data_IF_399472758161
#
_entry.id   IF_399472758161
#
_cell.length_a   1.000
_cell.length_b   1.000
_cell.length_c   1.000
_cell.angle_alpha   90.00
_cell.angle_beta   90.00
_cell.angle_gamma   90.00
#
_symmetry.space_group_name_H-M   'P 1'
#
loop_
_entity.id
_entity.type
_entity.pdbx_description
1 polymer ?
#
# COMPACT_ATOMS: atom_id res chain seq x y z
N UNK A 1 20.15 17.05 39.81
CA UNK A 1 19.80 17.93 38.06
C UNK A 1 20.72 17.01 37.32
N UNK A 2 20.60 15.97 36.68
CA UNK A 2 20.79 15.82 35.57
C UNK A 2 19.85 15.24 34.39
N UNK A 3 19.92 16.64 33.72
CA UNK A 3 19.25 16.85 32.07
C UNK A 3 19.58 15.64 31.34
N UNK A 4 19.31 14.75 31.21
CA UNK A 4 19.59 13.69 29.67
C UNK A 4 18.90 14.14 28.95
N UNK A 5 19.91 15.16 27.85
CA UNK A 5 19.96 15.36 26.57
C UNK A 5 20.34 14.78 25.85
N UNK A 6 19.44 13.16 25.66
CA UNK A 6 19.67 12.29 24.74
C UNK A 6 19.37 12.62 23.74
N UNK A 7 18.17 13.55 23.72
CA UNK A 7 17.42 13.35 22.22
C UNK A 7 17.04 15.12 21.85
N UNK A 8 17.26 15.95 21.70
CA UNK A 8 17.16 17.32 21.58
C UNK A 8 16.04 17.42 20.38
N UNK A 9 14.82 16.55 19.82
CA UNK A 9 14.08 16.38 19.00
C UNK A 9 12.97 16.93 19.97
N UNK A 10 12.01 18.56 19.30
CA UNK A 10 10.67 18.76 20.09
C UNK A 10 9.92 17.52 19.85
N UNK A 11 9.17 17.63 20.92
CA UNK A 11 8.16 16.43 21.12
C UNK A 11 6.91 16.82 19.79
N UNK A 12 6.42 17.91 19.31
CA UNK A 12 5.92 18.06 18.01
C UNK A 12 6.35 16.89 16.76
N UNK A 13 7.80 16.90 16.49
CA UNK A 13 8.35 16.09 15.09
C UNK A 13 8.00 14.97 15.57
N UNK A 14 7.81 14.66 16.38
CA UNK A 14 7.45 12.59 17.18
C UNK A 14 5.95 12.72 16.77
N UNK A 15 5.34 13.56 17.22
CA UNK A 15 3.64 13.55 16.65
C UNK A 15 3.10 13.56 15.64
N UNK A 16 4.03 14.49 14.89
CA UNK A 16 3.91 14.38 12.89
C UNK A 16 4.65 13.53 12.94
N UNK A 17 5.28 12.58 13.06
CA UNK A 17 5.87 11.34 12.42
C UNK A 17 4.84 10.22 12.47
N UNK A 18 4.69 10.19 14.38
CA UNK A 18 3.84 9.28 14.63
C UNK A 18 2.00 9.34 13.39
N UNK A 19 1.69 10.31 13.65
CA UNK A 19 0.35 10.71 12.68
C UNK A 19 0.54 9.90 11.27
N UNK A 20 2.17 10.97 10.41
CA UNK A 20 2.41 10.15 9.06
C UNK A 20 2.42 8.77 9.31
N UNK A 21 3.11 8.14 9.96
CA UNK A 21 3.05 6.77 10.12
C UNK A 21 1.37 6.07 10.01
N UNK A 22 0.81 6.74 10.80
CA UNK A 22 -0.75 6.46 11.71
C UNK A 22 -1.32 6.53 10.45
N UNK A 23 -1.55 7.68 9.18
CA UNK A 23 -2.31 7.70 8.39
C UNK A 23 -1.51 6.65 6.84
N UNK A 24 -0.77 6.76 6.47
CA UNK A 24 -0.17 5.66 6.26
C UNK A 24 -0.55 3.95 6.36
N UNK A 25 -0.36 3.83 7.69
CA UNK A 25 -0.95 2.19 8.02
C UNK A 25 -2.29 2.02 7.49
N UNK A 26 -3.03 3.36 7.86
CA UNK A 26 -4.44 2.90 7.48
C UNK A 26 -4.84 3.08 6.35
N UNK A 27 -4.16 3.74 5.47
CA UNK A 27 -3.79 3.56 3.81
C UNK A 27 -3.63 2.10 3.53
N UNK A 28 -2.65 1.38 3.70
CA UNK A 28 -2.25 0.27 3.75
C UNK A 28 -3.08 -0.73 3.73
N UNK A 29 -3.85 -0.31 5.17
CA UNK A 29 -5.14 -1.55 5.32
C UNK A 29 -5.78 -1.67 4.58
N UNK A 30 -6.44 -0.53 4.68
CA UNK A 30 -7.55 0.20 3.53
C UNK A 30 -7.18 -0.76 1.77
N UNK A 31 -6.14 -0.28 1.29
CA UNK A 31 -5.53 -0.88 0.53
C UNK A 31 -5.68 -2.61 0.74
N UNK A 32 -5.27 -3.13 1.35
CA UNK A 32 -4.82 -4.66 1.37
C UNK A 32 -6.29 -5.46 1.62
N UNK A 33 -7.47 -4.64 2.57
CA UNK A 33 -8.96 -5.43 2.27
C UNK A 33 -9.57 -4.88 1.31
N UNK A 34 -9.26 -4.01 0.14
CA UNK A 34 -9.96 -3.47 -0.93
C UNK A 34 -9.04 -4.48 -2.16
N UNK A 35 -7.96 -4.99 -2.04
CA UNK A 35 -7.32 -6.40 -2.52
C UNK A 35 -7.80 -7.44 -2.56
N UNK A 36 -8.33 -7.87 -1.27
CA UNK A 36 -8.72 -9.25 -1.23
C UNK A 36 -10.41 -9.45 -1.58
N UNK A 37 -11.51 -8.38 -1.20
CA UNK A 37 -11.96 -7.95 -1.62
C UNK A 37 -12.72 -8.21 -2.91
N UNK A 38 -11.15 -7.17 -3.80
CA UNK A 38 -11.43 -7.14 -5.19
C UNK A 38 -11.67 -8.83 -5.82
N UNK A 39 -9.94 -9.25 -5.43
CA UNK A 39 -9.49 -10.50 -5.89
C UNK A 39 -10.50 -11.53 -5.95
N UNK A 40 -11.23 -11.93 -4.63
CA UNK A 40 -12.94 -12.40 -4.43
C UNK A 40 -13.56 -12.62 -5.77
N UNK A 41 -13.89 -11.18 -5.86
CA UNK A 41 -14.88 -10.99 -7.06
C UNK A 41 -14.37 -11.21 -8.30
N UNK A 42 -13.10 -10.94 -8.34
CA UNK A 42 -12.04 -11.12 -10.19
C UNK A 42 -12.12 -12.51 -10.12
N UNK A 43 -11.48 -13.41 -9.51
CA UNK A 43 -11.66 -14.39 -9.05
C UNK A 43 -13.10 -15.38 -9.93
N UNK A 44 -14.19 -14.97 -8.77
CA UNK A 44 -15.33 -15.63 -9.54
C UNK A 44 -15.99 -15.02 -10.60
N UNK A 45 -15.55 -14.23 -11.06
CA UNK A 45 -15.76 -14.04 -12.86
C UNK A 45 -15.05 -14.55 -13.51
N UNK A 46 -13.80 -14.78 -13.53
CA UNK A 46 -13.01 -15.62 -14.13
C UNK A 46 -13.14 -16.83 -14.14
N UNK A 47 -13.22 -17.26 -13.14
CA UNK A 47 -13.51 -19.23 -13.26
C UNK A 47 -15.03 -19.48 -14.01
N UNK A 48 -15.80 -18.45 -13.95
CA UNK A 48 -16.88 -18.63 -14.97
C UNK A 48 -16.86 -18.58 -16.35
N UNK A 49 -15.68 -17.61 -16.37
CA UNK A 49 -15.36 -17.16 -18.02
C UNK A 49 -14.40 -18.14 -18.64
N UNK A 50 -13.46 -18.60 -17.74
CA UNK A 50 -12.09 -19.16 -18.26
C UNK A 50 -12.08 -20.88 -18.41
N UNK A 51 -11.93 -21.68 -19.58
CA UNK A 51 -11.95 -22.68 -18.96
C UNK A 51 -10.62 -23.23 -18.09
N UNK A 52 -9.52 -22.57 -17.63
CA UNK A 52 -8.87 -23.17 -17.28
C UNK A 52 -9.13 -22.43 -15.72
N UNK A 53 -8.73 -23.29 -14.77
CA UNK A 53 -9.08 -22.45 -13.43
C UNK A 53 -7.62 -22.41 -12.51
N UNK A 54 -6.43 -22.71 -13.37
CA UNK A 54 -5.49 -22.43 -12.47
C UNK A 54 -5.19 -20.85 -13.61
N UNK A 55 -5.41 -20.50 -14.82
CA UNK A 55 -4.98 -19.58 -15.21
C UNK A 55 -5.77 -18.50 -14.52
N UNK A 56 -7.19 -18.68 -14.32
CA UNK A 56 -8.09 -18.03 -13.38
C UNK A 56 -7.60 -17.76 -11.74
N UNK A 57 -7.10 -18.18 -11.31
CA UNK A 57 -6.72 -18.20 -9.81
C UNK A 57 -5.25 -17.05 -10.20
N UNK A 58 -4.46 -17.75 -11.40
CA UNK A 58 -2.84 -16.79 -11.40
C UNK A 58 -2.92 -15.71 -11.49
N UNK A 59 -4.17 -14.80 -12.52
CA UNK A 59 -4.25 -13.84 -13.02
C UNK A 59 -5.40 -13.04 -12.13
N UNK A 60 -6.11 -13.55 -10.89
CA UNK A 60 -6.82 -13.03 -9.68
C UNK A 60 -5.56 -12.18 -8.97
N UNK A 61 -4.07 -13.63 -8.85
CA UNK A 61 -3.36 -12.95 -7.82
C UNK A 61 -2.45 -11.92 -7.84
N UNK A 62 -2.49 -11.41 -9.64
CA UNK A 62 -1.82 -10.77 -10.36
C UNK A 62 -2.11 -9.75 -9.80
N UNK A 63 -3.85 -9.94 -10.04
CA UNK A 63 -4.71 -8.62 -10.31
C UNK A 63 -4.31 -8.04 -8.55
N UNK A 64 -4.78 -8.79 -7.73
CA UNK A 64 -4.57 -8.64 -5.63
C UNK A 64 -3.28 -7.43 -5.94
N UNK A 65 -2.02 -7.90 -6.80
CA UNK A 65 -0.68 -7.65 -6.69
C UNK A 65 -0.63 -5.92 -6.51
N UNK A 66 -1.07 -6.24 -7.85
CA UNK A 66 -1.63 -4.50 -8.71
C UNK A 66 -2.08 -3.61 -7.67
N UNK A 67 -3.23 -3.83 -7.35
CA UNK A 67 -4.02 -3.27 -6.29
C UNK A 67 -3.06 -3.24 -4.92
N UNK A 68 -2.33 -4.20 -4.37
CA UNK A 68 -1.70 -3.45 -3.15
C UNK A 68 -0.43 -2.61 -3.53
N UNK A 69 -0.19 -3.16 -4.89
CA UNK A 69 1.23 -2.00 -5.15
C UNK A 69 0.37 -0.49 -5.26
N UNK A 70 -0.59 -0.21 -5.72
CA UNK A 70 -1.34 0.98 -5.80
C UNK A 70 -1.13 1.55 -4.89
N UNK A 71 -1.62 0.69 -3.96
CA UNK A 71 -1.56 1.30 -2.50
C UNK A 71 -0.20 1.54 -2.01
N UNK A 72 0.66 1.40 -2.01
CA UNK A 72 1.95 1.83 -1.71
C UNK A 72 2.70 2.80 -2.51
N UNK A 73 1.77 3.15 -3.72
CA UNK A 73 2.36 4.10 -4.31
C UNK A 73 1.45 5.31 -3.72
N UNK A 74 0.34 5.42 -3.73
CA UNK A 74 -0.72 6.25 -2.76
C UNK A 74 0.22 6.46 -1.55
N UNK A 75 1.01 6.10 -0.39
CA UNK A 75 1.42 5.95 0.57
C UNK A 75 2.94 6.63 0.13
N UNK A 76 3.47 5.97 -0.60
CA UNK A 76 4.84 7.24 -0.93
C UNK A 76 4.51 8.38 -1.50
N UNK A 77 3.35 8.94 -2.85
CA UNK A 77 2.52 9.88 -2.84
C UNK A 77 2.43 10.62 -1.44
N UNK A 78 1.90 10.04 -0.21
CA UNK A 78 1.44 10.56 0.63
C UNK A 78 2.81 11.73 1.87
N UNK A 79 3.52 10.56 1.59
CA UNK A 79 5.05 11.31 2.27
C UNK A 79 6.12 11.69 1.71
N UNK A 80 5.51 12.21 0.26
CA UNK A 80 6.49 12.95 -0.49
C UNK A 80 7.54 12.22 -1.52
N UNK A 81 7.22 10.96 -1.77
CA UNK A 81 8.19 9.95 -2.45
C UNK A 81 7.46 10.28 -3.93
N UNK A 82 6.85 11.31 -4.52
CA UNK A 82 6.45 11.38 -5.85
C UNK A 82 7.18 11.20 -7.09
N UNK A 83 8.55 11.25 -6.89
CA UNK A 83 9.59 10.69 -7.98
C UNK A 83 9.67 9.40 -7.88
N UNK A 84 9.56 8.63 -6.95
CA UNK A 84 9.32 7.25 -6.93
C UNK A 84 8.17 6.52 -7.56
N UNK A 85 6.83 7.44 -7.07
CA UNK A 85 5.82 6.75 -8.25
C UNK A 85 5.79 7.38 -9.38
N UNK A 86 6.60 8.28 -9.66
CA UNK A 86 6.44 8.83 -10.92
C UNK A 86 7.85 7.82 -12.07
N UNK A 87 8.36 7.37 -11.43
CA UNK A 87 9.67 6.18 -11.89
C UNK A 87 8.70 4.72 -12.01
N UNK A 88 7.88 4.48 -11.26
CA UNK A 88 7.49 3.16 -11.30
C UNK A 88 6.70 3.17 -12.36
N UNK A 89 5.01 4.09 -12.33
CA UNK A 89 4.55 4.89 -13.84
C UNK A 89 5.32 4.92 -15.04
N UNK A 90 6.20 5.13 -15.04
CA UNK A 90 7.32 5.33 -16.34
C UNK A 90 7.76 3.94 -16.68
N UNK A 91 7.32 3.05 -15.71
CA UNK A 91 8.23 2.04 -16.38
C UNK A 91 9.56 1.86 -16.25
N UNK A 92 10.41 2.73 -15.45
CA UNK A 92 11.19 3.36 -15.19
C UNK A 92 12.23 2.65 -13.92
#
# INVERSE_FOLDING_TARGET
>A
MENFQLFGTDASEWLDLLQTLGISLAILLGFYFLAAFLQKHLRRRLVARMDDDLLANFLSMIFRLLVILAGFMVVFRFVGLTGVVSGLLAGA
#
